data_IF_510393288523
#
_entry.id   IF_510393288523
#
_cell.length_a   1.000
_cell.length_b   1.000
_cell.length_c   1.000
_cell.angle_alpha   90.00
_cell.angle_beta   90.00
_cell.angle_gamma   90.00
#
_symmetry.space_group_name_H-M   'P 1'
#
loop_
_entity.id
_entity.type
_entity.pdbx_description
1 polymer ?
#
# COMPACT_ATOMS: atom_id res chain seq x y z
N UNK A 1 7.83 6.67 33.26
CA UNK A 1 6.63 6.46 32.13
C UNK A 1 6.71 5.12 31.85
N UNK A 2 4.85 5.06 32.09
CA UNK A 2 5.31 3.71 31.40
C UNK A 2 4.69 3.85 30.09
N UNK A 3 5.25 3.92 29.19
CA UNK A 3 5.11 3.79 27.93
C UNK A 3 5.46 2.03 27.51
N UNK A 4 4.40 0.94 27.82
CA UNK A 4 5.04 -0.20 27.43
C UNK A 4 5.86 -0.49 26.64
N UNK A 5 6.40 -0.26 25.34
CA UNK A 5 7.51 0.21 24.52
C UNK A 5 8.96 -0.06 25.04
N UNK A 6 9.05 1.02 26.44
CA UNK A 6 10.02 0.47 26.53
C UNK A 6 10.64 -0.32 27.58
N UNK A 7 9.34 -0.51 27.96
CA UNK A 7 9.98 -2.20 29.13
C UNK A 7 11.01 -3.26 27.97
N UNK A 8 11.05 -2.91 26.49
CA UNK A 8 11.83 -3.73 25.50
C UNK A 8 13.82 -3.45 25.14
N UNK A 9 13.57 -2.34 25.23
CA UNK A 9 14.90 -1.28 25.80
C UNK A 9 15.73 -2.45 26.68
N UNK A 10 17.21 -2.19 26.97
CA UNK A 10 17.64 -2.12 27.82
C UNK A 10 17.91 -0.85 28.73
N UNK A 11 18.32 -0.98 30.45
CA UNK A 11 18.29 0.52 30.82
C UNK A 11 19.08 1.32 30.22
N UNK A 12 20.46 1.15 29.50
CA UNK A 12 21.31 1.91 28.50
C UNK A 12 20.54 2.49 27.99
N UNK A 13 20.02 2.52 27.12
CA UNK A 13 19.21 2.73 25.74
C UNK A 13 18.34 3.56 26.26
N UNK A 14 17.21 3.20 27.52
CA UNK A 14 16.09 3.67 27.93
C UNK A 14 16.63 4.93 28.66
N UNK A 15 18.29 5.04 29.65
CA UNK A 15 18.40 6.44 30.07
C UNK A 15 19.03 6.98 29.00
N UNK A 16 19.57 6.93 27.73
CA UNK A 16 20.39 7.70 27.00
C UNK A 16 18.74 8.57 25.91
N UNK A 17 17.80 8.17 26.04
CA UNK A 17 16.94 8.18 25.20
C UNK A 17 16.07 9.39 26.51
N UNK A 18 16.03 8.78 27.71
CA UNK A 18 15.63 9.81 29.16
C UNK A 18 15.93 11.19 29.55
N UNK A 19 17.68 10.90 29.15
CA UNK A 19 18.34 12.30 29.05
C UNK A 19 17.63 13.40 28.21
N UNK A 20 17.54 12.93 27.14
CA UNK A 20 17.50 13.43 25.89
C UNK A 20 15.57 14.09 25.50
N UNK A 21 15.28 13.80 26.29
CA UNK A 21 13.59 13.95 26.82
C UNK A 21 13.19 15.40 27.39
N UNK A 22 12.64 16.06 26.54
CA UNK A 22 12.49 18.01 27.33
C UNK A 22 10.79 17.57 27.35
N UNK A 23 10.22 18.16 28.49
CA UNK A 23 9.06 18.64 28.39
C UNK A 23 7.89 19.33 27.69
N UNK A 24 7.00 18.67 26.90
CA UNK A 24 6.10 19.13 25.82
C UNK A 24 4.65 19.54 26.58
N UNK A 25 4.68 20.71 26.89
CA UNK A 25 2.92 21.13 27.16
C UNK A 25 1.80 21.78 26.25
N UNK A 26 1.17 21.01 25.74
CA UNK A 26 -0.11 21.26 24.80
C UNK A 26 -1.36 21.84 25.38
N UNK A 27 -1.89 23.13 25.39
CA UNK A 27 -2.82 23.78 25.86
C UNK A 27 -4.29 22.40 24.76
N UNK A 28 -5.14 22.93 25.29
CA UNK A 28 -6.84 22.23 24.04
C UNK A 28 -6.84 23.35 23.27
N UNK A 29 -7.03 22.04 22.00
CA UNK A 29 -7.67 22.66 20.80
C UNK A 29 -6.43 22.79 19.88
N UNK A 30 -4.76 23.18 20.36
CA UNK A 30 -3.48 22.56 19.77
C UNK A 30 -3.51 21.60 19.26
N UNK A 31 -3.19 21.73 17.84
CA UNK A 31 -2.36 20.84 16.47
C UNK A 31 -1.33 20.69 17.10
N UNK A 32 -0.64 19.26 17.54
CA UNK A 32 0.66 19.02 17.66
C UNK A 32 1.18 18.81 16.14
N UNK A 33 0.30 17.74 15.34
CA UNK A 33 0.90 17.52 13.78
C UNK A 33 -0.46 17.68 12.81
N UNK A 34 0.19 17.71 11.87
CA UNK A 34 -0.86 18.27 10.59
C UNK A 34 -0.45 16.82 9.87
N UNK A 35 -1.70 16.32 9.21
CA UNK A 35 -1.19 14.97 8.10
C UNK A 35 -0.48 16.47 6.64
N UNK A 36 0.64 15.28 6.59
CA UNK A 36 1.00 16.25 4.95
C UNK A 36 2.50 17.07 5.33
N UNK A 37 2.60 17.44 6.91
CA UNK A 37 3.43 18.81 7.06
C UNK A 37 5.15 17.81 7.62
N UNK A 38 5.90 17.88 7.77
CA UNK A 38 7.17 17.42 8.58
C UNK A 38 7.29 17.22 9.86
N UNK A 39 7.67 16.09 9.88
CA UNK A 39 7.49 15.97 11.74
C UNK A 39 9.01 15.96 12.57
N UNK A 40 9.19 16.79 13.19
CA UNK A 40 10.65 16.78 13.31
C UNK A 40 10.80 16.50 15.29
N UNK A 41 9.84 16.12 15.70
CA UNK A 41 9.86 15.51 17.00
C UNK A 41 8.46 14.42 17.36
N UNK A 42 9.01 13.17 17.99
CA UNK A 42 8.15 12.25 18.89
C UNK A 42 7.65 12.28 20.27
N UNK A 43 6.66 12.28 20.69
CA UNK A 43 5.91 12.99 21.37
C UNK A 43 5.39 11.63 22.20
N UNK A 44 5.44 11.73 23.56
CA UNK A 44 5.07 10.34 24.62
C UNK A 44 4.14 10.81 25.74
N UNK A 45 2.86 10.12 25.74
CA UNK A 45 1.42 11.38 25.88
C UNK A 45 1.93 10.87 27.65
N UNK A 46 1.92 11.30 28.60
CA UNK A 46 1.98 11.53 29.96
C UNK A 46 0.57 11.56 30.88
N UNK A 47 -0.35 12.37 30.40
CA UNK A 47 -1.39 12.23 30.65
C UNK A 47 -1.84 13.98 29.74
N UNK A 48 -3.45 13.42 30.23
CA UNK A 48 -4.50 14.07 28.75
C UNK A 48 -4.67 13.38 27.71
N UNK A 49 -5.79 13.62 26.79
CA UNK A 49 -6.33 13.36 25.77
C UNK A 49 -5.66 14.16 24.72
N UNK A 50 -5.10 13.35 23.30
CA UNK A 50 -4.98 13.66 21.84
C UNK A 50 -6.07 13.23 21.15
N UNK A 51 -6.89 13.67 19.72
CA UNK A 51 -6.80 13.16 18.61
C UNK A 51 -6.49 12.56 17.62
N UNK A 52 -6.40 11.80 17.12
CA UNK A 52 -5.44 11.68 15.92
C UNK A 52 -6.48 10.92 14.87
N UNK A 53 -6.43 11.87 13.76
CA UNK A 53 -7.39 11.75 12.72
C UNK A 53 -6.53 11.73 11.32
N UNK A 54 -6.99 10.83 10.04
CA UNK A 54 -6.57 10.62 9.21
C UNK A 54 -7.35 10.52 8.14
N UNK A 55 -7.70 11.57 6.49
CA UNK A 55 -7.99 11.50 5.35
C UNK A 55 -7.23 10.31 4.62
N UNK A 56 -6.40 10.34 4.68
CA UNK A 56 -5.49 9.00 3.95
C UNK A 56 -4.97 10.07 2.46
N UNK A 57 -5.00 11.06 2.58
CA UNK A 57 -4.30 12.15 1.75
C UNK A 57 -5.39 12.48 1.02
N UNK A 58 -6.36 12.61 1.85
CA UNK A 58 -7.56 13.32 1.32
C UNK A 58 -8.40 12.69 0.46
N UNK A 59 -8.39 11.69 0.36
CA UNK A 59 -9.15 10.73 -0.08
C UNK A 59 -10.54 10.88 0.26
N UNK A 60 -11.55 10.62 -0.92
CA UNK A 60 -12.90 10.90 -0.57
C UNK A 60 -13.44 9.49 0.00
N UNK A 61 -14.42 9.77 1.07
CA UNK A 61 -15.05 8.80 1.79
C UNK A 61 -13.69 8.19 3.14
N UNK A 62 -13.03 8.37 2.85
CA UNK A 62 -12.16 8.06 3.98
C UNK A 62 -11.76 8.96 5.01
N UNK A 63 -12.02 8.61 6.51
CA UNK A 63 -12.13 9.44 7.51
C UNK A 63 -11.49 8.10 8.92
N UNK A 64 -10.55 8.66 9.07
CA UNK A 64 -10.21 7.62 10.46
C UNK A 64 -9.50 8.69 11.76
N UNK A 65 -10.20 8.57 12.57
CA UNK A 65 -10.27 9.66 14.20
C UNK A 65 -10.50 8.23 15.31
N UNK A 66 -9.00 8.58 15.90
CA UNK A 66 -8.97 7.95 17.11
C UNK A 66 -9.04 8.91 18.78
N UNK A 67 -8.81 8.75 19.57
CA UNK A 67 -8.46 9.11 20.83
C UNK A 67 -7.41 8.67 21.04
N UNK A 68 -6.21 9.26 21.88
CA UNK A 68 -4.59 8.76 22.68
C UNK A 68 -4.68 9.23 23.46
N UNK A 69 -4.13 8.11 23.89
CA UNK A 69 -4.13 8.79 25.96
C UNK A 69 -2.53 8.80 26.48
N UNK A 70 -2.85 8.43 27.60
CA UNK A 70 -1.41 8.24 28.48
C UNK A 70 -0.57 6.57 27.86
N UNK A 71 0.58 6.75 27.59
CA UNK A 71 1.09 5.56 27.70
C UNK A 71 1.23 5.17 25.86
N UNK A 72 0.78 6.56 25.29
CA UNK A 72 0.81 6.29 23.68
C UNK A 72 1.71 7.43 23.26
N UNK A 73 1.99 7.43 21.94
CA UNK A 73 3.09 8.01 20.99
C UNK A 73 2.68 8.17 20.01
N UNK A 74 3.05 9.83 19.52
CA UNK A 74 3.06 10.20 18.17
C UNK A 74 4.21 10.62 17.84
N UNK A 75 4.40 10.54 16.23
CA UNK A 75 5.59 11.02 15.19
C UNK A 75 6.26 10.08 15.20
N UNK A 76 5.92 8.68 15.29
CA UNK A 76 6.36 7.50 14.96
C UNK A 76 7.11 7.30 13.17
N UNK A 77 6.48 8.14 12.91
CA UNK A 77 8.06 8.44 10.86
C UNK A 77 8.92 8.74 11.27
N UNK A 78 9.10 9.31 12.57
CA UNK A 78 11.04 9.47 12.82
C UNK A 78 11.37 8.35 13.25
N UNK A 79 11.32 7.12 13.72
CA UNK A 79 11.74 6.04 14.08
C UNK A 79 12.17 5.55 12.62
N UNK A 80 11.53 5.46 11.87
CA UNK A 80 11.69 4.62 10.10
C UNK A 80 13.43 5.92 9.75
N UNK A 81 12.99 7.17 9.89
CA UNK A 81 13.95 8.19 8.98
C UNK A 81 15.36 7.91 10.10
N UNK A 82 15.09 7.76 11.26
CA UNK A 82 16.26 7.73 12.42
C UNK A 82 16.89 6.30 12.33
N UNK A 83 16.31 5.28 11.75
CA UNK A 83 17.06 3.99 12.04
C UNK A 83 17.73 3.99 10.43
N UNK A 84 17.38 4.91 9.51
CA UNK A 84 18.30 4.93 7.85
C UNK A 84 19.43 4.86 8.04
N UNK A 85 20.34 4.51 7.63
CA UNK A 85 21.95 4.62 7.61
C UNK A 85 22.09 6.15 7.23
N UNK A 86 21.56 6.50 5.99
CA UNK A 86 21.40 7.47 4.87
C UNK A 86 20.13 8.84 4.71
N UNK A 87 19.34 8.78 5.98
CA UNK A 87 18.48 9.77 6.24
C UNK A 87 18.68 10.87 5.72
N UNK A 88 17.99 11.28 4.66
CA UNK A 88 17.92 12.44 4.31
C UNK A 88 17.57 13.43 5.10
N UNK A 89 18.47 14.84 5.05
CA UNK A 89 18.36 16.15 6.39
C UNK A 89 16.41 16.21 6.18
N UNK A 90 15.88 16.03 5.28
CA UNK A 90 14.69 16.23 5.25
C UNK A 90 13.98 15.21 6.15
N UNK A 91 12.92 15.86 7.60
CA UNK A 91 12.63 15.30 7.99
C UNK A 91 11.20 14.43 7.13
N UNK A 92 10.91 13.41 8.02
CA UNK A 92 9.47 12.52 7.51
C UNK A 92 7.47 13.32 7.15
N UNK A 93 7.36 12.92 6.57
CA UNK A 93 5.79 13.55 6.23
C UNK A 93 4.86 12.92 7.43
N UNK A 94 4.07 14.19 7.95
CA UNK A 94 3.16 12.97 9.21
C UNK A 94 2.08 12.42 8.40
N UNK A 95 1.95 11.31 8.58
CA UNK A 95 0.51 10.81 7.90
C UNK A 95 -0.69 10.62 8.65
N UNK A 96 -0.82 11.76 10.02
CA UNK A 96 -2.14 12.09 10.73
C UNK A 96 -2.00 12.72 11.31
N UNK A 97 -2.97 14.53 11.17
CA UNK A 97 -3.03 15.17 11.76
C UNK A 97 -3.66 14.94 13.69
N UNK A 98 -3.19 15.35 14.19
CA UNK A 98 -2.71 15.64 15.66
C UNK A 98 -2.98 16.22 16.56
N UNK A 99 -4.26 16.64 17.03
CA UNK A 99 -4.94 17.68 18.15
C UNK A 99 -5.06 17.07 19.75
N UNK A 100 -5.32 18.71 20.32
CA UNK A 100 -5.19 17.99 21.86
C UNK A 100 -6.33 18.07 21.90
N UNK A 101 -7.48 17.51 22.84
CA UNK A 101 -8.32 17.34 23.32
C UNK A 101 -8.77 17.87 24.61
N UNK A 102 -8.02 17.86 25.56
CA UNK A 102 -7.75 18.41 26.71
C UNK A 102 -6.55 18.78 26.97
N UNK A 103 -6.06 19.60 27.62
CA UNK A 103 -4.53 20.05 28.61
C UNK A 103 -3.99 18.71 28.30
N UNK A 104 -2.53 18.72 28.06
CA UNK A 104 -1.77 17.55 27.68
C UNK A 104 -0.60 17.78 27.65
N UNK A 105 -0.01 16.78 28.48
CA UNK A 105 1.23 16.79 29.32
C UNK A 105 2.48 15.79 28.66
N UNK A 106 3.65 15.90 28.16
CA UNK A 106 3.94 15.17 27.65
C UNK A 106 5.46 15.48 27.53
N UNK A 107 6.14 14.32 26.89
CA UNK A 107 7.71 14.35 26.91
C UNK A 107 8.08 14.48 25.24
N UNK A 108 8.42 15.01 24.45
CA UNK A 108 9.10 15.24 23.34
C UNK A 108 10.89 14.68 23.57
N UNK A 109 10.98 13.63 22.08
CA UNK A 109 12.35 13.97 21.58
C UNK A 109 12.54 13.83 20.20
N UNK A 110 13.78 15.01 19.99
CA UNK A 110 13.83 15.33 18.89
C UNK A 110 14.10 14.82 17.82
N UNK A 111 14.25 14.54 16.21
CA UNK A 111 14.30 13.87 15.23
C UNK A 111 16.41 13.71 15.37
N UNK A 112 16.86 15.10 15.91
CA UNK A 112 18.22 15.16 15.97
C UNK A 112 18.40 14.02 16.98
N UNK A 113 17.99 14.59 18.32
CA UNK A 113 18.80 13.04 19.20
C UNK A 113 18.20 11.92 19.18
N UNK A 114 17.13 11.32 18.63
CA UNK A 114 16.63 10.25 18.12
C UNK A 114 17.80 9.64 17.25
N UNK A 115 18.41 10.92 16.23
CA UNK A 115 19.25 9.70 15.06
C UNK A 115 20.81 9.41 15.99
N UNK A 116 20.84 10.98 16.84
CA UNK A 116 22.16 10.53 17.77
C UNK A 116 21.89 9.15 18.14
N UNK A 117 20.70 9.09 19.51
CA UNK A 117 20.85 7.83 19.95
C UNK A 117 20.70 6.68 18.85
N UNK A 118 20.03 6.52 17.78
CA UNK A 118 20.30 5.48 16.94
C UNK A 118 21.61 5.30 15.79
N UNK A 119 22.18 6.26 16.04
CA UNK A 119 23.75 6.00 15.65
C UNK A 119 24.66 5.27 16.80
N UNK A 120 24.45 5.47 17.95
CA UNK A 120 25.44 4.73 19.28
C UNK A 120 24.66 3.84 19.18
N UNK A 121 23.39 3.03 19.37
CA UNK A 121 22.76 2.24 20.23
C UNK A 121 22.12 1.44 18.97
N UNK A 122 23.31 0.36 18.60
CA UNK A 122 23.17 -0.66 17.49
C UNK A 122 21.66 -1.62 17.95
N UNK A 123 21.45 -1.48 19.53
CA UNK A 123 20.26 -2.27 19.52
C UNK A 123 19.01 -1.92 19.35
N UNK A 124 18.80 -0.64 18.75
CA UNK A 124 17.61 0.06 18.27
C UNK A 124 17.29 -0.15 17.08
N UNK A 125 18.60 -0.90 16.21
CA UNK A 125 18.27 -1.24 15.16
C UNK A 125 17.84 -2.93 15.43
N UNK A 126 17.73 -3.43 16.33
CA UNK A 126 17.18 -4.56 16.30
C UNK A 126 16.21 -4.78 16.15
N UNK A 127 16.09 -6.15 15.19
CA UNK A 127 14.43 -6.80 14.69
C UNK A 127 13.24 -6.50 15.62
N UNK A 128 13.89 -7.01 16.76
CA UNK A 128 12.74 -7.51 17.91
C UNK A 128 12.09 -6.14 18.26
N UNK A 129 12.87 -5.28 18.20
CA UNK A 129 12.54 -3.84 18.68
C UNK A 129 11.95 -2.89 18.07
N UNK A 130 12.37 -3.05 16.60
CA UNK A 130 11.54 -2.74 15.23
C UNK A 130 9.93 -3.45 15.36
N UNK A 131 9.90 -4.47 15.78
CA UNK A 131 8.79 -5.32 15.76
C UNK A 131 7.83 -4.68 16.82
N UNK A 132 8.41 -4.48 18.17
CA UNK A 132 7.66 -3.84 19.19
C UNK A 132 7.17 -2.79 18.68
N UNK A 133 7.96 -1.43 18.11
CA UNK A 133 7.14 -0.66 17.94
C UNK A 133 6.38 -0.06 16.82
N UNK A 134 5.95 -1.44 15.95
CA UNK A 134 5.14 -1.41 14.87
C UNK A 134 4.16 -1.89 15.87
N UNK A 135 4.47 -2.78 16.70
CA UNK A 135 3.39 -3.52 17.74
C UNK A 135 2.23 -2.55 18.20
N UNK A 136 2.94 -1.49 18.88
CA UNK A 136 2.45 -0.84 19.85
C UNK A 136 2.00 0.79 18.94
N UNK A 137 2.52 1.04 17.77
CA UNK A 137 2.49 2.40 16.81
C UNK A 137 0.95 1.48 16.64
N UNK A 138 -0.30 3.01 16.63
CA UNK A 138 -1.58 2.99 16.37
C UNK A 138 -1.89 2.84 14.86
N UNK A 139 -0.72 3.64 14.14
CA UNK A 139 -0.82 3.90 13.25
C UNK A 139 -1.03 2.40 12.10
N UNK A 140 0.90 1.53 12.55
CA UNK A 140 0.50 0.11 12.31
C UNK A 140 -0.48 -1.05 12.53
N UNK A 141 -1.11 -1.04 13.56
CA UNK A 141 -2.21 -1.81 14.30
C UNK A 141 -3.81 -1.20 13.48
N UNK A 142 -3.66 -0.22 13.28
CA UNK A 142 -4.96 0.43 12.10
C UNK A 142 -4.73 -0.08 10.90
N UNK A 143 -3.49 0.17 9.94
CA UNK A 143 -3.26 -0.30 9.01
C UNK A 143 -3.13 -1.78 8.61
N UNK A 144 -3.03 -2.67 9.79
CA UNK A 144 -3.04 -4.38 9.55
C UNK A 144 -4.51 -4.42 9.62
N UNK A 145 -5.10 -3.61 10.66
CA UNK A 145 -6.54 -4.10 10.65
C UNK A 145 -7.40 -4.03 9.42
N UNK A 146 -7.50 -2.87 8.33
CA UNK A 146 -7.53 -2.41 7.37
C UNK A 146 -7.27 -3.31 6.22
N UNK A 147 -6.08 -4.16 6.58
CA UNK A 147 -5.20 -5.00 5.30
C UNK A 147 -6.07 -6.31 5.46
N UNK A 148 -6.70 -6.70 6.22
CA UNK A 148 -6.92 -7.95 6.72
C UNK A 148 -8.75 -7.69 6.56
N UNK A 149 -9.02 -6.47 6.73
CA UNK A 149 -10.37 -6.64 6.32
C UNK A 149 -10.63 -6.63 4.50
N UNK A 150 -9.41 -5.49 3.69
CA UNK A 150 -9.67 -6.09 2.59
C UNK A 150 -9.39 -7.41 1.57
N UNK A 151 -8.75 -7.90 2.13
CA UNK A 151 -8.47 -9.46 2.03
C UNK A 151 -9.50 -10.30 2.12
N UNK A 152 -10.24 -9.86 3.18
CA UNK A 152 -11.30 -10.72 3.63
C UNK A 152 -12.46 -10.22 2.52
N UNK A 153 -12.76 -9.09 2.45
CA UNK A 153 -13.63 -8.43 1.04
C UNK A 153 -13.69 -8.84 0.09
N UNK A 154 -11.96 -9.37 -0.01
CA UNK A 154 -11.93 -9.91 -1.62
C UNK A 154 -11.75 -11.70 -1.98
N UNK A 155 -11.89 -12.47 -0.82
CA UNK A 155 -11.98 -13.39 -0.28
C UNK A 155 -13.21 -13.68 -0.64
N UNK A 156 -14.53 -12.98 -0.11
CA UNK A 156 -16.13 -12.96 -0.03
C UNK A 156 -16.21 -12.79 -1.33
N UNK A 157 -15.91 -12.22 -2.27
CA UNK A 157 -16.72 -11.31 -3.16
C UNK A 157 -15.93 -12.79 -3.93
N UNK A 158 -15.03 -13.00 -4.11
CA UNK A 158 -14.76 -14.18 -4.29
C UNK A 158 -15.00 -15.46 -4.72
N UNK A 159 -15.27 -15.78 -3.50
CA UNK A 159 -16.71 -16.99 -2.53
C UNK A 159 -17.93 -16.90 -3.27
N UNK A 160 -18.74 -15.60 -3.27
CA UNK A 160 -20.16 -15.56 -4.36
C UNK A 160 -19.71 -15.90 -5.78
N UNK A 161 -18.50 -15.07 -6.38
CA UNK A 161 -18.51 -15.20 -7.93
C UNK A 161 -18.16 -16.82 -8.47
N UNK A 162 -17.84 -17.75 -7.53
CA UNK A 162 -17.73 -19.31 -7.64
C UNK A 162 -18.78 -19.79 -7.25
N UNK A 163 -19.64 -19.16 -6.30
CA UNK A 163 -20.82 -20.29 -6.29
C UNK A 163 -21.99 -19.55 -7.74
N UNK A 164 -22.05 -18.00 -7.96
CA UNK A 164 -22.92 -18.40 -8.74
C UNK A 164 -22.10 -18.40 -10.37
N UNK A 165 -20.97 -18.74 -10.16
CA UNK A 165 -21.18 -19.31 -11.77
C UNK A 165 -21.01 -20.81 -11.73
N UNK A 166 -20.86 -21.63 -10.74
CA UNK A 166 -21.46 -23.11 -10.56
C UNK A 166 -22.87 -23.05 -10.35
N UNK A 167 -23.35 -22.29 -9.95
CA UNK A 167 -24.67 -21.65 -10.46
C UNK A 167 -25.17 -22.11 -12.26
N UNK A 168 -24.43 -21.21 -12.30
CA UNK A 168 -24.48 -21.17 -13.70
C UNK A 168 -24.33 -21.95 -15.01
N UNK A 169 -23.31 -22.41 -14.50
CA UNK A 169 -23.04 -24.17 -15.32
C UNK A 169 -23.96 -25.27 -14.60
N UNK A 170 -24.29 -24.82 -13.19
CA UNK A 170 -25.23 -26.05 -13.43
C UNK A 170 -26.56 -25.86 -13.89
N UNK A 171 -27.23 -24.60 -14.46
CA UNK A 171 -28.68 -24.49 -15.41
C UNK A 171 -28.29 -24.86 -16.85
N UNK A 172 -27.15 -24.16 -17.24
CA UNK A 172 -26.73 -24.67 -18.43
C UNK A 172 -26.43 -25.91 -19.12
N UNK A 173 -26.08 -26.90 -17.81
CA UNK A 173 -25.98 -28.47 -18.31
C UNK A 173 -27.34 -29.17 -17.68
N UNK A 174 -28.12 -28.28 -17.12
CA UNK A 174 -29.86 -29.27 -16.62
C UNK A 174 -30.82 -28.75 -17.70
N UNK A 175 -30.20 -27.40 -18.99
CA UNK A 175 -31.10 -27.34 -19.80
C UNK A 175 -30.98 -27.40 -21.13
N UNK A 176 -30.27 -28.53 -21.92
CA UNK A 176 -29.47 -28.62 -23.43
C UNK A 176 -30.40 -28.48 -24.19
N UNK A 177 -32.09 -27.40 -24.09
CA UNK A 177 -32.39 -27.94 -25.62
C UNK A 177 -32.89 -26.95 -25.32
N UNK A 178 -32.70 -25.39 -24.99
CA UNK A 178 -33.47 -24.29 -26.05
C UNK A 178 -32.39 -23.28 -27.04
N UNK A 179 -32.05 -24.30 -27.64
CA UNK A 179 -31.35 -23.08 -29.22
C UNK A 179 -32.74 -22.60 -29.68
N UNK A 180 -33.36 -20.84 -28.98
CA UNK A 180 -33.89 -20.26 -29.56
C UNK A 180 -33.33 -19.78 -30.81
N UNK A 181 -34.18 -19.96 -31.99
CA UNK A 181 -33.65 -19.72 -33.60
C UNK A 181 -34.09 -18.04 -33.17
N UNK A 182 -33.00 -17.35 -33.27
CA UNK A 182 -33.06 -15.80 -33.03
C UNK A 182 -32.06 -15.19 -34.04
N UNK A 183 -32.72 -15.42 -35.37
CA UNK A 183 -32.25 -14.61 -36.68
C UNK A 183 -32.08 -13.20 -35.69
N UNK A 184 -30.83 -12.56 -35.19
CA UNK A 184 -30.57 -10.82 -35.50
C UNK A 184 -29.81 -10.89 -36.61
N UNK A 185 -30.71 -10.18 -37.59
CA UNK A 185 -30.30 -8.91 -39.00
C UNK A 185 -29.66 -8.11 -38.38
N UNK A 186 -28.24 -7.59 -38.40
CA UNK A 186 -27.55 -6.92 -38.65
C UNK A 186 -27.44 -5.97 -39.81
N UNK A 187 -28.73 -5.10 -40.19
CA UNK A 187 -29.30 -3.72 -40.71
C UNK A 187 -27.57 -3.29 -41.15
N UNK A 188 -27.11 -3.38 -41.75
CA UNK A 188 -25.56 -2.53 -42.36
C UNK A 188 -26.54 -1.29 -43.74
N UNK A 189 -26.60 -0.40 -43.39
CA UNK A 189 -26.84 0.89 -44.34
C UNK A 189 -26.31 2.31 -43.67
N UNK A 190 -25.10 2.30 -44.44
CA UNK A 190 -24.57 3.49 -44.72
C UNK A 190 -24.67 4.65 -44.47
N UNK A 191 -24.09 5.39 -43.43
CA UNK A 191 -23.94 6.93 -43.60
C UNK A 191 -22.35 7.24 -43.43
N UNK A 192 -21.74 7.52 -44.64
CA UNK A 192 -21.61 8.83 -44.94
C UNK A 192 -20.93 10.08 -44.78
N UNK A 193 -19.59 9.79 -45.03
CA UNK A 193 -18.92 11.35 -44.12
C UNK A 193 -17.72 11.42 -44.31
N UNK A 194 -16.88 11.88 -45.42
CA UNK A 194 -15.59 12.03 -46.01
C UNK A 194 -14.61 12.92 -45.07
N UNK A 195 -13.63 12.67 -44.65
CA UNK A 195 -12.32 13.49 -44.44
C UNK A 195 -10.86 13.15 -46.02
N UNK A 196 -10.58 13.64 -46.38
CA UNK A 196 -9.83 13.85 -47.19
C UNK A 196 -8.43 13.57 -46.16
N UNK A 197 -7.02 13.77 -46.63
CA UNK A 197 -5.73 14.17 -47.08
C UNK A 197 -4.97 13.70 -46.33
N UNK A 198 -3.56 13.18 -46.84
CA UNK A 198 -2.80 13.39 -47.97
C UNK A 198 -1.68 12.34 -48.27
N UNK A 199 -1.43 12.12 -49.34
CA UNK A 199 -0.65 11.51 -49.75
C UNK A 199 0.61 11.34 -49.10
N UNK A 200 1.89 10.04 -49.12
CA UNK A 200 2.48 9.49 -50.47
C UNK A 200 3.85 8.65 -49.88
N UNK A 201 4.15 7.42 -51.14
CA UNK A 201 5.23 6.90 -51.12
C UNK A 201 5.68 5.07 -50.26
N UNK A 202 6.29 4.58 -50.68
CA UNK A 202 6.30 3.52 -51.95
C UNK A 202 5.97 2.36 -51.51
N UNK A 203 6.13 1.51 -52.88
CA UNK A 203 6.25 -0.27 -52.84
C UNK A 203 6.98 -1.03 -52.29
N UNK A 204 6.88 -2.60 -52.15
CA UNK A 204 7.14 -3.62 -52.97
C UNK A 204 6.47 -5.04 -52.52
N UNK A 205 5.91 -5.35 -53.49
CA UNK A 205 5.99 -6.84 -54.35
C UNK A 205 6.51 -8.03 -52.88
N UNK A 206 5.66 -8.99 -53.05
CA UNK A 206 5.95 -10.13 -54.20
C UNK A 206 4.56 -11.19 -53.80
N UNK A 207 4.12 -12.22 -54.84
CA UNK A 207 3.36 -12.71 -54.85
C UNK A 207 3.87 -14.58 -53.84
N UNK A 208 3.08 -15.62 -54.16
CA UNK A 208 2.01 -16.64 -54.82
C UNK A 208 0.88 -17.50 -54.15
N UNK A 209 0.02 -17.37 -55.04
CA UNK A 209 -1.37 -18.32 -55.17
C UNK A 209 -0.87 -20.09 -54.77
N UNK A 210 -1.61 -21.15 -54.38
CA UNK A 210 -3.02 -21.53 -55.06
C UNK A 210 -3.41 -22.48 -53.66
N UNK A 211 -4.95 -23.05 -54.11
CA UNK A 211 -5.78 -24.11 -53.79
C UNK A 211 -5.47 -24.85 -53.00
N UNK A 212 -6.45 -25.36 -51.81
CA UNK A 212 -7.78 -25.33 -52.38
C UNK A 212 -8.25 -26.76 -51.77
N UNK A 213 -9.25 -26.87 -50.47
CA UNK A 213 -10.14 -28.17 -50.31
C UNK A 213 -10.90 -27.90 -49.04
N UNK A 214 -12.20 -27.94 -49.00
CA UNK A 214 -12.77 -27.96 -47.75
C UNK A 214 -13.04 -29.31 -47.09
N UNK A 215 -13.21 -29.46 -45.92
CA UNK A 215 -14.09 -30.45 -45.54
C UNK A 215 -14.47 -29.91 -43.74
N UNK A 216 -15.69 -29.94 -43.58
CA UNK A 216 -16.43 -30.15 -42.01
C UNK A 216 -15.86 -31.01 -41.00
N UNK A 217 -15.07 -30.90 -39.88
CA UNK A 217 -15.24 -31.80 -38.93
C UNK A 217 -14.89 -30.36 -37.73
N UNK A 218 -15.95 -29.59 -37.05
CA UNK A 218 -16.63 -30.91 -35.84
C UNK A 218 -16.17 -30.98 -34.87
N UNK A 219 -16.57 -29.97 -33.88
CA UNK A 219 -16.02 -29.85 -32.34
C UNK A 219 -14.79 -30.49 -31.79
N UNK A 220 -14.43 -29.77 -29.83
CA UNK A 220 -13.48 -29.87 -29.43
C UNK A 220 -12.02 -29.81 -30.46
N UNK A 221 -11.46 -28.46 -29.55
CA UNK A 221 -10.48 -28.26 -28.38
C UNK A 221 -10.30 -26.97 -28.77
N UNK A 222 -10.90 -26.09 -27.39
CA UNK A 222 -10.88 -24.91 -26.79
C UNK A 222 -10.57 -25.01 -25.19
N UNK A 223 -9.64 -26.01 -24.83
CA UNK A 223 -8.88 -26.25 -23.59
C UNK A 223 -7.54 -26.32 -23.72
N UNK A 224 -6.54 -25.25 -24.15
CA UNK A 224 -5.27 -25.13 -24.13
C UNK A 224 -4.67 -24.25 -24.39
N UNK A 225 -4.15 -22.60 -23.98
CA UNK A 225 -3.50 -22.10 -23.74
C UNK A 225 -3.19 -21.27 -22.54
N UNK A 226 -3.61 -21.22 -21.08
CA UNK A 226 -3.27 -20.73 -20.06
C UNK A 226 -2.38 -21.12 -18.97
N UNK A 227 -1.60 -21.92 -19.63
CA UNK A 227 -0.54 -22.70 -17.92
C UNK A 227 0.64 -22.98 -19.08
N UNK A 228 1.51 -21.64 -19.60
CA UNK A 228 3.19 -21.41 -19.75
C UNK A 228 3.48 -20.23 -19.53
N UNK A 229 3.50 -20.18 -18.24
CA UNK A 229 4.49 -18.87 -18.34
C UNK A 229 5.04 -18.52 -16.76
N UNK A 230 5.48 -19.48 -16.18
CA UNK A 230 6.35 -19.88 -14.83
C UNK A 230 7.36 -21.10 -15.05
N UNK A 231 8.55 -20.20 -15.62
CA UNK A 231 9.92 -20.82 -15.49
C UNK A 231 11.08 -20.08 -16.69
N UNK A 232 10.59 -18.46 -17.02
CA UNK A 232 11.93 -18.32 -17.75
C UNK A 232 12.05 -17.33 -17.70
N UNK A 233 12.08 -16.61 -15.86
CA UNK A 233 12.95 -15.33 -15.62
C UNK A 233 14.25 -15.23 -14.85
N UNK A 234 14.53 -16.54 -14.87
CA UNK A 234 15.58 -16.66 -14.20
C UNK A 234 17.21 -16.65 -14.31
N UNK A 235 17.45 -16.72 -16.05
CA UNK A 235 18.32 -16.72 -16.90
C UNK A 235 18.97 -15.96 -17.71
N UNK A 236 18.13 -15.23 -17.61
CA UNK A 236 18.31 -13.81 -18.59
C UNK A 236 18.66 -12.33 -17.61
N UNK A 237 19.30 -12.78 -16.30
CA UNK A 237 20.26 -11.65 -15.38
C UNK A 237 21.35 -12.43 -14.82
N UNK A 238 22.21 -12.96 -16.26
CA UNK A 238 23.50 -12.80 -15.65
C UNK A 238 24.31 -12.43 -17.11
N UNK A 239 25.05 -11.43 -17.43
CA UNK A 239 25.64 -10.77 -18.17
C UNK A 239 24.88 -9.39 -18.96
N UNK A 240 24.68 -8.17 -18.89
CA UNK A 240 25.47 -7.04 -19.38
C UNK A 240 25.30 -6.17 -18.58
N UNK A 241 26.65 -5.26 -18.61
CA UNK A 241 27.13 -4.34 -18.05
C UNK A 241 26.29 -3.20 -17.37
N UNK A 242 26.82 -2.95 -15.97
CA UNK A 242 27.19 -1.51 -15.57
C UNK A 242 26.58 0.26 -16.53
N UNK A 243 25.92 0.42 -15.49
CA UNK A 243 25.28 2.15 -15.55
C UNK A 243 24.29 2.26 -13.72
N UNK A 244 25.36 2.85 -13.37
CA UNK A 244 24.61 4.16 -12.37
C UNK A 244 23.29 3.51 -11.64
N UNK A 245 23.60 2.99 -10.05
CA UNK A 245 22.52 3.31 -9.04
C UNK A 245 22.97 2.69 -7.70
N UNK A 246 23.38 3.45 -6.84
CA UNK A 246 23.40 2.30 -5.72
C UNK A 246 21.70 2.37 -5.07
N UNK A 247 20.97 1.31 -5.10
CA UNK A 247 19.55 0.95 -5.05
C UNK A 247 19.93 0.75 -3.17
N UNK A 248 19.69 1.95 -2.77
CA UNK A 248 20.03 1.66 -0.81
C UNK A 248 19.04 0.83 -0.53
N UNK A 249 19.13 -0.71 -0.18
CA UNK A 249 18.24 -1.18 0.49
C UNK A 249 17.55 -0.38 1.62
N UNK A 250 16.35 0.16 1.61
CA UNK A 250 15.56 1.28 2.27
C UNK A 250 14.89 -0.12 3.29
N UNK A 251 15.32 0.53 4.81
CA UNK A 251 15.09 -0.72 5.87
C UNK A 251 13.30 -0.81 5.49
N UNK A 252 12.57 -1.94 5.65
CA UNK A 252 11.24 -2.18 5.17
C UNK A 252 10.28 -1.85 6.30
N UNK A 253 10.33 -0.53 6.81
CA UNK A 253 9.86 0.28 7.81
C UNK A 253 8.95 1.10 7.56
N UNK A 254 8.46 1.51 6.00
CA UNK A 254 7.45 2.52 5.67
C UNK A 254 6.31 1.71 5.71
N UNK A 255 5.32 2.39 6.42
CA UNK A 255 4.11 1.99 5.76
C UNK A 255 3.48 1.61 4.29
N UNK A 256 2.91 0.40 3.98
CA UNK A 256 2.54 0.78 2.12
C UNK A 256 1.44 1.26 2.27
N UNK A 257 0.70 2.00 1.07
CA UNK A 257 -0.42 2.43 0.72
C UNK A 257 -1.62 2.02 1.57
N UNK A 258 -2.72 2.47 1.77
CA UNK A 258 -4.04 1.86 2.69
C UNK A 258 -4.82 1.74 1.10
N UNK A 259 -5.55 0.31 1.67
CA UNK A 259 -6.43 -0.43 0.66
C UNK A 259 -7.35 0.63 0.35
N UNK A 260 -7.48 0.51 -1.11
CA UNK A 260 -8.87 1.09 -1.67
C UNK A 260 -10.09 0.40 -1.49
N UNK A 261 -10.71 0.86 -0.26
CA UNK A 261 -12.09 0.10 -0.27
C UNK A 261 -13.52 0.64 -1.27
N UNK A 262 -13.01 1.99 -1.62
CA UNK A 262 -13.84 2.69 -2.58
C UNK A 262 -14.60 1.49 -4.02
N UNK A 263 -13.28 0.67 -4.57
CA UNK A 263 -13.28 0.00 -5.64
C UNK A 263 -14.11 -1.11 -5.18
N UNK A 264 -14.69 -1.58 -4.14
CA UNK A 264 -15.03 -2.95 -3.80
C UNK A 264 -16.73 -3.01 -4.01
#
# INVERSE_FOLDING_TARGET
MEVPFFSQMDDQLLDAICERLVSSLSIQGTYIFQEGYPVNEMIFIIRGKLESSTTNGGRSGFFNSIALGPGYFCGEELLTWALMPSSSLNFPSSTRTVRALTEVEASALRAEDLKFVAGQFKRLHSKKLQHAFRYYSHQWRAWGGCFIQAAWRRFRKRKMARGLAMQESSYHMQNPGQEEDGSYYYDEEQAGGNFEGDASGERSGENASNSGQGQHLGATFLASKFAANTKRGIAQKAQAVEAASPSLDTPRLLKPDEPDFSVD
#
